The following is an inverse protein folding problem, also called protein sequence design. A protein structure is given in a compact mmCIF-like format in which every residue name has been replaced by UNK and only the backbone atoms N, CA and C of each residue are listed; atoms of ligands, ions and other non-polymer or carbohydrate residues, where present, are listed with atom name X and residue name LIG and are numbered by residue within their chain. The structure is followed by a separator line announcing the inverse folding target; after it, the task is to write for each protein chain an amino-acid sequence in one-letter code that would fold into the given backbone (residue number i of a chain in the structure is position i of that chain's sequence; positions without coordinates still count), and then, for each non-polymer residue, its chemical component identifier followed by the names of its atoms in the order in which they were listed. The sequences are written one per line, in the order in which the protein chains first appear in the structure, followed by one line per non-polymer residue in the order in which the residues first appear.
data_IF_186501150633
#
_entry.id   IF_186501150633
#
_cell.length_a   1.000
_cell.length_b   1.000
_cell.length_c   1.000
_cell.angle_alpha   90.00
_cell.angle_beta   90.00
_cell.angle_gamma   90.00
#
_symmetry.space_group_name_H-M   'P 1'
#
loop_
_entity.id
_entity.type
_entity.pdbx_description
1 polymer ?
#
# COMPACT_ATOMS: atom_id res chain seq x y z
N UNK A 1 16.71 -13.09 -17.00
CA UNK A 1 16.92 -12.29 -17.14
C UNK A 1 18.28 -11.63 -18.14
N UNK A 2 18.02 -10.74 -19.22
CA UNK A 2 19.54 -10.55 -19.70
C UNK A 2 20.05 -8.82 -19.36
N UNK A 3 21.60 -8.66 -19.39
CA UNK A 3 21.63 -7.32 -19.29
C UNK A 3 20.64 -6.22 -20.54
N UNK A 4 20.52 -5.01 -19.25
CA UNK A 4 19.21 -4.23 -20.47
C UNK A 4 17.92 -4.35 -19.98
N UNK A 5 17.71 -5.71 -19.33
CA UNK A 5 16.14 -5.93 -19.20
C UNK A 5 15.94 -4.70 -17.83
N UNK A 6 14.64 -4.67 -17.85
CA UNK A 6 13.72 -3.52 -16.56
C UNK A 6 13.03 -4.79 -15.82
N UNK A 7 13.34 -4.77 -14.15
CA UNK A 7 12.17 -5.88 -13.12
C UNK A 7 11.81 -4.67 -12.66
N UNK A 8 10.19 -4.85 -12.67
CA UNK A 8 9.43 -4.24 -11.56
C UNK A 8 8.99 -5.07 -10.68
N UNK A 9 9.51 -4.56 -9.47
CA UNK A 9 9.37 -5.60 -8.43
C UNK A 9 7.94 -5.14 -6.78
N UNK A 10 6.76 -5.34 -7.36
CA UNK A 10 6.00 -5.21 -6.31
C UNK A 10 5.69 -6.55 -5.23
N UNK A 11 6.04 -6.65 -4.19
CA UNK A 11 5.29 -7.47 -3.34
C UNK A 11 5.02 -6.80 -2.33
N UNK A 12 4.06 -7.04 -1.44
CA UNK A 12 3.55 -6.97 0.21
C UNK A 12 2.26 -7.05 0.70
N UNK A 13 1.25 -7.46 -0.39
CA UNK A 13 0.31 -7.01 0.50
C UNK A 13 -0.77 -8.47 1.29
N UNK A 14 0.39 -9.20 1.20
CA UNK A 14 0.25 -10.57 2.40
C UNK A 14 1.30 -10.69 3.53
N UNK A 15 1.95 -9.76 3.32
CA UNK A 15 3.39 -10.01 4.21
C UNK A 15 2.93 -9.51 5.66
N UNK A 16 2.22 -8.41 5.78
CA UNK A 16 1.75 -8.19 7.03
C UNK A 16 0.74 -9.67 7.70
N UNK A 17 0.48 -10.63 7.31
CA UNK A 17 -0.12 -11.82 7.61
C UNK A 17 0.28 -12.43 8.86
N UNK A 18 -0.24 -13.38 9.64
CA UNK A 18 0.40 -13.70 11.14
C UNK A 18 1.57 -14.61 10.24
N UNK A 19 2.97 -14.66 10.88
CA UNK A 19 4.26 -14.97 10.40
C UNK A 19 4.04 -16.73 10.39
N UNK A 20 3.16 -17.51 12.01
CA UNK A 20 3.15 -18.32 12.13
C UNK A 20 2.20 -19.66 10.97
N UNK A 21 1.43 -18.67 10.26
CA UNK A 21 0.25 -19.22 9.57
C UNK A 21 1.11 -19.44 8.28
N UNK A 22 1.67 -20.70 7.48
CA UNK A 22 2.43 -21.01 6.93
C UNK A 22 1.68 -20.92 5.28
N UNK A 23 0.21 -20.66 4.91
CA UNK A 23 -0.71 -20.80 4.52
C UNK A 23 -0.51 -19.28 3.65
N UNK A 24 -0.68 -18.03 4.84
CA UNK A 24 -0.66 -16.71 4.58
C UNK A 24 1.29 -15.70 4.46
N UNK A 25 1.94 -17.21 4.92
CA UNK A 25 3.26 -16.25 4.86
C UNK A 25 3.82 -14.78 5.04
N UNK A 26 3.41 -14.46 6.01
CA UNK A 26 3.85 -13.10 6.97
C UNK A 26 5.51 -13.39 7.35
N UNK A 27 5.88 -11.85 7.06
CA UNK A 27 7.13 -11.78 6.97
C UNK A 27 7.44 -10.98 8.60
N UNK A 28 8.87 -10.59 8.93
CA UNK A 28 9.02 -9.80 9.55
C UNK A 28 8.85 -8.26 9.43
N UNK A 29 8.07 -7.55 10.04
CA UNK A 29 7.58 -6.18 9.47
C UNK A 29 8.70 -5.01 9.59
N UNK A 30 9.81 -5.33 8.54
CA UNK A 30 10.36 -4.35 9.16
C UNK A 30 11.60 -3.46 7.57
N UNK A 31 12.32 -2.67 7.54
CA UNK A 31 12.85 -2.45 6.49
C UNK A 31 14.62 -3.05 6.52
N UNK A 32 14.55 -2.99 8.24
CA UNK A 32 15.88 -3.41 8.38
C UNK A 32 16.54 -4.87 8.26
N UNK A 33 17.90 -5.52 7.51
CA UNK A 33 18.10 -6.78 7.72
C UNK A 33 18.22 -7.88 8.95
N UNK A 34 17.05 -8.04 9.45
CA UNK A 34 16.86 -8.78 10.55
C UNK A 34 16.13 -10.07 10.06
N UNK A 35 16.44 -11.47 10.88
CA UNK A 35 15.82 -12.62 10.79
C UNK A 35 15.80 -13.37 11.79
N UNK A 36 14.52 -14.46 11.74
CA UNK A 36 14.15 -14.91 13.22
C UNK A 36 13.39 -16.19 12.76
N UNK A 37 13.87 -17.22 13.45
CA UNK A 37 13.85 -18.61 13.60
C UNK A 37 12.12 -18.89 14.22
N UNK A 38 11.08 -19.06 13.61
CA UNK A 38 9.90 -19.16 14.10
C UNK A 38 9.26 -20.69 13.87
N UNK A 39 8.06 -20.95 15.29
CA UNK A 39 7.70 -22.28 15.08
C UNK A 39 6.21 -21.97 14.16
N UNK A 40 6.31 -22.69 13.05
CA UNK A 40 4.52 -22.74 12.26
C UNK A 40 3.79 -23.51 13.18
N UNK A 41 2.57 -23.11 12.29
CA UNK A 41 1.45 -23.80 12.82
C UNK A 41 1.48 -25.38 12.77
N UNK A 42 2.31 -25.84 11.68
CA UNK A 42 2.50 -27.31 11.13
C UNK A 42 3.54 -28.16 12.19
N UNK A 43 4.16 -27.26 13.32
CA UNK A 43 5.31 -27.51 13.98
C UNK A 43 6.46 -27.56 13.56
N UNK A 44 6.79 -27.22 12.08
CA UNK A 44 7.91 -26.78 11.65
C UNK A 44 8.74 -25.57 12.15
N UNK A 45 9.98 -25.30 12.19
CA UNK A 45 10.92 -24.33 12.18
C UNK A 45 11.08 -23.89 11.01
N UNK A 46 10.95 -22.53 10.49
CA UNK A 46 11.50 -21.41 9.83
C UNK A 46 12.42 -20.65 9.87
N UNK A 47 13.37 -20.15 9.40
CA UNK A 47 14.11 -19.24 9.53
C UNK A 47 13.29 -17.87 8.46
N UNK A 48 12.79 -16.71 8.38
CA UNK A 48 12.02 -15.45 8.22
C UNK A 48 13.11 -14.50 8.51
N UNK A 49 13.09 -13.70 7.08
CA UNK A 49 13.77 -12.92 7.16
C UNK A 49 12.37 -11.69 7.28
N UNK A 50 13.14 -9.76 7.28
CA UNK A 50 11.80 -8.73 7.22
C UNK A 50 11.97 -9.02 5.43
N UNK A 51 10.79 -7.94 5.74
CA UNK A 51 10.60 -7.09 4.18
C UNK A 51 11.50 -6.66 3.67
N UNK A 52 12.45 -5.88 4.28
CA UNK A 52 13.47 -4.82 3.53
C UNK A 52 14.13 -6.01 3.21
N UNK A 53 14.74 -7.36 3.58
CA UNK A 53 15.36 -7.74 3.08
C UNK A 53 15.09 -9.05 2.05
N UNK A 54 14.11 -9.04 1.76
CA UNK A 54 13.66 -9.61 1.15
C UNK A 54 13.83 -8.51 -0.09
N UNK A 55 13.53 -7.63 -0.04
CA UNK A 55 13.39 -6.54 -1.27
C UNK A 55 15.01 -6.08 -1.57
N UNK A 56 16.00 -6.27 -0.76
CA UNK A 56 17.25 -5.99 -1.20
C UNK A 56 17.76 -7.24 -2.01
N UNK A 57 17.30 -8.52 -1.41
CA UNK A 57 18.12 -9.32 -2.18
C UNK A 57 17.19 -9.35 -3.15
N UNK A 58 15.95 -9.05 -4.00
CA UNK A 58 15.41 -9.20 -5.35
C UNK A 58 16.08 -7.83 -5.89
N UNK A 59 16.41 -7.22 -5.39
CA UNK A 59 17.36 -5.76 -6.40
C UNK A 59 18.91 -5.93 -6.32
N UNK A 60 19.22 -6.86 -5.06
CA UNK A 60 20.68 -7.74 -6.08
C UNK A 60 20.69 -8.46 -6.65
N UNK A 61 19.84 -9.33 -6.58
CA UNK A 61 19.80 -10.33 -7.58
C UNK A 61 19.12 -9.71 -9.23
N UNK A 62 18.76 -8.84 -9.30
CA UNK A 62 18.54 -8.18 -10.68
C UNK A 62 19.49 -7.58 -11.04
N UNK A 63 20.23 -6.73 -10.70
CA UNK A 63 21.79 -6.37 -10.81
C UNK A 63 23.08 -7.05 -10.63
N UNK A 64 22.73 -8.33 -10.15
CA UNK A 64 23.33 -9.30 -10.68
C UNK A 64 23.65 -10.03 -12.04
N UNK A 65 22.11 -10.05 -12.53
CA UNK A 65 21.91 -10.29 -13.94
C UNK A 65 22.28 -9.07 -14.82
N UNK A 66 22.61 -7.48 -14.58
CA UNK A 66 22.77 -6.69 -15.44
C UNK A 66 21.43 -5.88 -15.77
N UNK A 67 20.48 -6.61 -14.95
CA UNK A 67 18.98 -6.03 -15.26
C UNK A 67 19.09 -4.42 -14.20
N UNK A 68 17.87 -3.47 -14.72
CA UNK A 68 17.79 -2.83 -14.02
C UNK A 68 16.36 -3.15 -13.29
N UNK A 69 16.39 -3.36 -11.72
CA UNK A 69 15.39 -3.23 -11.08
C UNK A 69 14.69 -1.91 -10.49
N UNK A 70 13.09 -1.94 -10.60
CA UNK A 70 12.26 -0.53 -10.09
C UNK A 70 11.53 -1.28 -9.32
N UNK A 71 11.57 -0.45 -7.92
CA UNK A 71 10.82 -0.85 -6.81
C UNK A 71 9.25 0.05 -7.32
N UNK A 72 8.04 -0.67 -6.83
CA UNK A 72 7.02 -0.13 -6.76
C UNK A 72 6.21 -0.47 -5.54
N UNK A 73 5.59 0.71 -5.24
CA UNK A 73 5.22 0.67 -3.90
C UNK A 73 3.59 -0.52 -4.61
N UNK A 74 3.03 -0.70 -3.16
CA UNK A 74 1.40 -2.13 -3.29
C UNK A 74 0.29 -0.43 -4.11
N UNK A 75 -0.44 -1.80 -4.81
CA UNK A 75 -1.97 -1.06 -5.20
C UNK A 75 -2.66 -1.01 -3.67
N UNK A 76 -3.38 0.62 -4.33
CA UNK A 76 -4.32 0.59 -3.04
C UNK A 76 -5.47 -0.02 -2.77
N UNK A 77 -5.72 -0.21 -1.74
CA UNK A 77 -6.94 -0.71 -1.17
C UNK A 77 -8.12 0.09 -1.10
N UNK A 78 -9.19 -0.29 -1.16
CA UNK A 78 -10.99 0.10 -1.01
C UNK A 78 -11.37 0.54 0.88
N UNK A 79 -10.16 1.59 1.45
CA UNK A 79 -9.99 1.48 2.35
C UNK A 79 -10.01 3.19 2.94
N UNK A 80 -11.10 3.69 3.60
CA UNK A 80 -10.90 5.43 3.29
C UNK A 80 -11.34 6.07 4.90
N UNK A 81 -9.87 5.69 5.80
CA UNK A 81 -9.39 6.22 7.01
C UNK A 81 -9.50 7.95 7.20
N UNK A 82 -10.81 8.34 7.37
CA UNK A 82 -10.85 9.79 7.92
C UNK A 82 -11.30 10.38 6.34
N UNK A 83 -12.16 9.75 5.70
CA UNK A 83 -13.04 9.88 4.60
C UNK A 83 -11.70 10.07 3.64
N UNK A 84 -10.49 9.73 3.04
CA UNK A 84 -9.60 9.59 2.16
C UNK A 84 -9.14 8.30 2.05
N UNK A 85 -8.81 8.25 0.49
CA UNK A 85 -8.06 6.94 0.00
C UNK A 85 -7.02 6.60 1.38
N UNK A 86 -6.71 5.31 2.12
CA UNK A 86 -5.43 5.01 2.66
C UNK A 86 -4.03 5.21 1.80
N UNK A 87 -3.22 5.87 2.78
CA UNK A 87 -1.60 5.84 2.37
C UNK A 87 -0.63 4.78 3.01
N UNK A 88 -0.73 4.01 3.57
CA UNK A 88 -0.02 3.04 4.79
C UNK A 88 1.49 3.61 4.59
N UNK A 89 1.82 5.28 5.00
CA UNK A 89 2.98 5.74 4.87
C UNK A 89 3.71 5.33 6.39
N UNK A 90 2.81 4.99 6.86
CA UNK A 90 3.51 4.16 8.15
C UNK A 90 3.74 3.16 8.59
N UNK A 91 3.70 2.25 7.50
CA UNK A 91 4.03 0.81 7.34
C UNK A 91 4.84 -0.07 5.71
N UNK A 92 4.30 0.02 4.91
CA UNK A 92 5.10 -0.39 3.84
C UNK A 92 5.52 0.48 3.21
N UNK A 93 4.73 1.36 3.14
CA UNK A 93 5.04 2.66 2.35
C UNK A 93 6.37 3.18 2.83
N UNK A 94 6.79 3.39 4.28
CA UNK A 94 8.00 3.61 5.58
C UNK A 94 9.47 2.39 4.81
N UNK A 95 8.97 1.59 4.68
CA UNK A 95 9.70 0.55 4.51
C UNK A 95 10.26 0.33 3.40
N UNK A 96 9.70 0.52 2.31
CA UNK A 96 10.17 1.22 0.94
C UNK A 96 10.87 1.82 0.62
N UNK A 97 10.69 3.10 1.15
CA UNK A 97 11.15 4.53 1.11
C UNK A 97 12.56 4.23 1.64
N UNK A 98 12.81 3.56 2.77
CA UNK A 98 13.83 2.94 3.60
C UNK A 98 14.63 2.35 2.87
N UNK A 99 14.29 1.11 1.91
CA UNK A 99 15.47 0.58 1.29
C UNK A 99 15.69 1.43 0.22
N UNK A 100 14.53 2.13 -0.59
CA UNK A 100 15.07 2.82 -1.47
C UNK A 100 16.15 3.91 -1.39
N UNK A 101 16.52 4.79 -0.24
CA UNK A 101 17.37 5.09 0.77
C UNK A 101 18.67 4.61 0.47
N UNK A 102 18.29 3.28 1.14
CA UNK A 102 19.53 2.32 1.46
C UNK A 102 20.42 2.01 0.17
N UNK A 103 19.56 1.38 -0.69
CA UNK A 103 19.65 0.84 -2.06
C UNK A 103 20.06 1.50 -3.49
N UNK A 104 19.39 2.68 -3.18
CA UNK A 104 19.61 4.16 -4.49
C UNK A 104 18.63 3.06 -5.63
N UNK A 105 17.61 2.22 -5.39
CA UNK A 105 16.84 1.82 -6.18
C UNK A 105 16.24 2.60 -7.04
N UNK A 106 15.66 2.83 -8.43
CA UNK A 106 15.02 3.63 -8.99
C UNK A 106 13.39 2.83 -8.10
N UNK A 107 12.39 4.18 -7.73
CA UNK A 107 11.22 3.67 -7.24
C UNK A 107 9.79 4.70 -7.53
N UNK A 108 8.57 3.55 -8.21
CA UNK A 108 7.34 4.23 -8.68
C UNK A 108 6.83 3.89 -7.04
N UNK A 109 6.57 5.43 -6.66
CA UNK A 109 5.30 5.43 -5.70
C UNK A 109 3.83 5.42 -6.52
N UNK A 110 3.26 4.67 -7.09
CA UNK A 110 2.29 4.41 -8.15
C UNK A 110 0.92 4.05 -6.67
N UNK A 111 1.48 3.62 -4.81
CA UNK A 111 0.74 3.71 -4.42
C UNK A 111 -0.59 5.27 -4.14
N UNK A 112 0.98 6.35 -3.96
CA UNK A 112 0.30 7.61 -3.29
C UNK A 112 -0.39 8.10 -4.82
N UNK A 113 0.31 7.56 -5.89
CA UNK A 113 -0.42 8.44 -7.28
C UNK A 113 -1.44 7.52 -7.43
N UNK A 114 -2.09 6.85 -7.30
CA UNK A 114 -3.44 5.97 -7.31
C UNK A 114 -4.54 6.15 -6.71
N UNK A 115 -3.75 6.49 -5.26
CA UNK A 115 -4.41 6.88 -3.86
C UNK A 115 -5.07 8.78 -4.41
N UNK A 116 -4.46 9.47 -4.56
CA UNK A 116 -4.33 10.99 -5.29
C UNK A 116 -5.74 10.99 -6.23
N UNK A 117 -5.63 10.07 -7.31
CA UNK A 117 -6.34 9.62 -8.30
C UNK A 117 -7.79 9.74 -7.82
N UNK A 118 -7.53 8.62 -6.74
CA UNK A 118 -9.15 7.97 -5.89
C UNK A 118 -9.40 9.36 -5.13
N UNK A 119 -8.95 10.16 -4.23
CA UNK A 119 -9.45 10.86 -3.65
C UNK A 119 -9.65 12.02 -4.46
N UNK A 120 -9.00 12.49 -5.66
CA UNK A 120 -10.18 13.45 -6.41
C UNK A 120 -11.18 13.72 -6.98
N UNK A 121 -11.73 12.10 -7.16
CA UNK A 121 -12.96 11.63 -7.13
C UNK A 121 -14.06 11.31 -6.54
N UNK A 122 -13.53 11.16 -4.78
CA UNK A 122 -14.40 10.46 -4.04
C UNK A 122 -14.20 10.63 -2.42
N UNK A 123 -12.79 11.65 -2.14
CA UNK A 123 -12.74 12.11 -0.52
C UNK A 123 -13.39 13.01 -0.26
N UNK A 124 -14.41 12.67 0.62
CA UNK A 124 -15.09 13.39 0.94
C UNK A 124 -14.16 13.80 3.12
N UNK A 125 -12.65 14.44 2.68
CA UNK A 125 -12.63 14.40 4.50
C UNK A 125 -12.85 15.76 5.12
N UNK A 126 -13.33 16.79 4.24
CA UNK A 126 -14.29 17.84 4.88
C UNK A 126 -15.65 17.07 5.58
N UNK A 127 -16.21 16.48 5.30
CA UNK A 127 -17.38 16.42 6.00
C UNK A 127 -17.03 14.87 7.18
N UNK A 128 -16.26 14.52 6.89
CA UNK A 128 -15.74 12.97 7.73
C UNK A 128 -15.29 14.17 9.08
N UNK A 129 -14.65 15.01 8.77
CA UNK A 129 -13.54 16.01 9.99
C UNK A 129 -14.89 16.47 10.41
N UNK A 130 -16.21 17.29 10.01
CA UNK A 130 -17.07 17.79 10.84
C UNK A 130 -17.93 17.38 12.09
N UNK A 131 -17.90 15.79 11.41
CA UNK A 131 -18.77 14.88 12.55
C UNK A 131 -17.93 14.26 13.37
N UNK A 132 -16.66 13.70 12.88
CA UNK A 132 -15.51 13.44 13.77
C UNK A 132 -15.29 14.36 15.01
N UNK A 133 -14.94 15.80 14.52
CA UNK A 133 -14.85 17.22 15.44
C UNK A 133 -16.41 16.92 16.52
N UNK A 134 -17.35 16.91 16.08
CA UNK A 134 -18.73 16.77 16.73
C UNK A 134 -18.97 16.06 17.77
N UNK A 135 -18.44 14.46 17.25
CA UNK A 135 -18.63 13.63 18.09
C UNK A 135 -17.60 13.78 19.46
N UNK A 136 -16.22 13.85 19.01
CA UNK A 136 -15.24 14.62 20.27
C UNK A 136 -15.51 15.38 20.75
N UNK A 137 -16.26 16.69 20.56
CA UNK A 137 -16.94 18.01 21.24
C UNK A 137 -18.03 17.04 22.16
N UNK A 138 -18.67 16.12 22.00
CA UNK A 138 -20.12 15.52 22.59
C UNK A 138 -19.47 14.67 23.27
N UNK A 139 -18.23 13.86 23.31
CA UNK A 139 -17.49 13.21 24.33
C UNK A 139 -17.14 13.40 25.49
N UNK A 140 -16.29 14.74 25.19
CA UNK A 140 -15.42 15.56 26.29
C UNK A 140 -16.66 16.20 26.92
N UNK A 141 -17.75 16.44 26.68
CA UNK A 141 -19.46 16.83 27.56
C UNK A 141 -20.19 15.88 28.23
N UNK A 142 -19.97 14.57 27.63
CA UNK A 142 -20.44 13.65 28.32
C UNK A 142 -21.71 12.95 28.16
N UNK A 143 -21.77 14.17 26.72
CA UNK A 143 -22.85 13.83 25.79
C UNK A 143 -22.93 12.66 24.35
N UNK A 144 -23.12 10.95 25.63
CA UNK A 144 -22.73 9.68 25.26
C UNK A 144 -23.58 9.64 23.36
N UNK A 145 -25.19 9.71 23.42
CA UNK A 145 -25.69 9.73 22.86
C UNK A 145 -25.64 10.76 21.44
N UNK A 146 -25.27 11.97 21.68
CA UNK A 146 -25.15 12.70 20.76
C UNK A 146 -23.66 12.27 19.88
N UNK A 147 -22.66 12.10 20.91
CA UNK A 147 -21.48 11.25 20.52
C UNK A 147 -21.32 10.15 19.41
N UNK A 148 -22.40 9.04 20.16
CA UNK A 148 -22.60 8.34 19.18
C UNK A 148 -22.93 8.27 17.52
N UNK A 149 -24.06 9.35 17.99
CA UNK A 149 -25.04 9.37 16.49
C UNK A 149 -23.54 10.28 15.39
N UNK A 150 -23.08 11.15 15.73
CA UNK A 150 -22.11 12.00 15.06
C UNK A 150 -20.83 10.76 14.55
N UNK A 151 -20.62 9.55 15.29
CA UNK A 151 -19.72 8.79 14.98
C UNK A 151 -20.20 7.90 13.83
N UNK A 152 -21.71 7.71 14.03
CA UNK A 152 -22.04 6.93 13.09
C UNK A 152 -22.46 7.82 11.60
N UNK A 153 -22.60 9.41 11.65
CA UNK A 153 -22.44 9.77 10.52
C UNK A 153 -20.88 10.63 10.13
N UNK A 154 -19.99 10.17 10.75
CA UNK A 154 -18.41 9.98 10.13
C UNK A 154 -18.41 8.86 9.59
N UNK A 155 -18.99 7.39 10.39
CA UNK A 155 -18.77 6.38 9.38
C UNK A 155 -19.59 6.00 7.73
N UNK A 156 -20.76 6.66 8.16
CA UNK A 156 -21.68 7.26 6.43
C UNK A 156 -20.67 7.64 5.76
N UNK A 157 -20.68 8.60 6.12
CA UNK A 157 -18.71 9.47 4.93
C UNK A 157 -18.04 8.61 4.99
N UNK A 158 -17.76 7.76 5.26
CA UNK A 158 -15.99 6.67 4.89
C UNK A 158 -17.15 5.62 4.09
N UNK A 159 -18.41 5.18 4.53
CA UNK A 159 -18.64 3.61 3.80
C UNK A 159 -19.48 4.42 2.63
N UNK A 160 -19.92 5.61 1.78
CA UNK A 160 -19.99 6.40 0.52
C UNK A 160 -19.02 6.51 -0.20
N UNK A 161 -17.67 6.87 0.26
CA UNK A 161 -16.30 7.16 -0.16
C UNK A 161 -16.01 5.60 -0.78
N UNK A 162 -16.25 5.02 -0.21
CA UNK A 162 -16.08 3.50 -0.52
C UNK A 162 -17.06 2.89 -1.28
N UNK A 163 -18.06 3.10 -1.07
CA UNK A 163 -19.26 2.08 -2.33
C UNK A 163 -19.16 3.00 -3.18
N UNK A 164 -18.87 4.55 -3.93
CA UNK A 164 -18.48 5.43 -4.59
C UNK A 164 -17.04 4.75 -5.62
N UNK A 165 -15.87 4.25 -4.80
CA UNK A 165 -14.73 3.94 -5.17
C UNK A 165 -14.90 2.04 -5.91
N UNK A 166 -16.09 2.25 -5.52
CA UNK A 166 -16.37 -0.05 -5.73
C UNK A 166 -15.86 -0.52 -7.41
N UNK A 167 -16.24 0.62 -8.16
CA UNK A 167 -15.93 0.01 -9.76
C UNK A 167 -14.59 0.13 -9.91
N UNK A 168 -13.77 0.71 -8.75
CA UNK A 168 -11.81 0.10 -9.47
C UNK A 168 -11.67 -1.10 -8.70
N UNK A 169 -12.35 -2.16 -8.25
CA UNK A 169 -12.11 -3.11 -7.52
C UNK A 169 -13.00 -4.36 -7.89
N UNK A 170 -12.44 -5.45 -7.08
CA UNK A 170 -13.60 -6.52 -7.85
C UNK A 170 -14.41 -6.77 -6.48
N UNK A 171 -14.78 -8.24 -6.31
CA UNK A 171 -15.56 -8.60 -5.01
C UNK A 171 -14.91 -8.29 -3.57
N UNK A 172 -13.80 -7.89 -3.76
CA UNK A 172 -13.32 -7.47 -2.22
C UNK A 172 -12.55 -5.95 -2.54
N UNK A 173 -12.04 -5.59 -1.18
CA UNK A 173 -11.78 -4.21 -0.91
C UNK A 173 -9.99 -4.12 -1.67
N UNK A 174 -8.99 -5.39 -2.53
CA UNK A 174 -8.01 -5.65 -2.50
C UNK A 174 -7.46 -5.73 -3.70
N UNK A 175 -8.52 -6.73 -4.33
CA UNK A 175 -8.79 -6.87 -5.90
C UNK A 175 -8.72 -5.86 -6.54
N UNK A 176 -8.21 -5.29 -7.60
CA UNK A 176 -8.58 -4.72 -9.01
C UNK A 176 -9.90 -4.92 -9.94
N UNK A 177 -10.76 -4.27 -10.39
CA UNK A 177 -11.63 -4.82 -11.21
C UNK A 177 -10.80 -4.24 -12.57
N UNK A 178 -11.23 -4.13 -14.19
CA UNK A 178 -10.27 -3.55 -15.14
C UNK A 178 -10.51 -2.15 -14.72
N UNK A 179 -11.35 -1.48 -14.46
CA UNK A 179 -11.31 -0.20 -14.54
C UNK A 179 -9.80 0.07 -13.47
N UNK A 180 -10.03 -0.62 -11.82
CA UNK A 180 -8.80 -0.03 -11.29
C UNK A 180 -7.26 -0.95 -12.03
N UNK A 181 -7.57 -1.41 -12.69
CA UNK A 181 -6.25 -2.15 -13.36
C UNK A 181 -5.92 -0.63 -14.24
N UNK A 182 -6.46 -0.61 -14.87
CA UNK A 182 -6.14 0.83 -15.81
C UNK A 182 -5.91 1.92 -14.91
N UNK A 183 -6.19 2.08 -14.00
CA UNK A 183 -5.97 3.06 -13.04
C UNK A 183 -4.53 3.13 -12.76
N UNK A 184 -3.97 1.66 -12.05
CA UNK A 184 -2.77 1.33 -11.39
C UNK A 184 -1.86 1.76 -12.69
N UNK A 185 -1.73 0.74 -13.89
CA UNK A 185 -1.02 0.66 -15.12
C UNK A 185 -1.00 2.82 -15.28
N UNK A 186 -1.86 3.63 -15.31
CA UNK A 186 -1.74 4.63 -16.11
C UNK A 186 -1.06 5.56 -14.60
N UNK A 187 -0.99 5.04 -13.39
CA UNK A 187 -0.29 5.73 -12.15
C UNK A 187 0.85 5.51 -12.23
N UNK A 188 1.16 4.10 -12.38
CA UNK A 188 2.91 3.45 -13.12
C UNK A 188 3.80 4.27 -14.08
N UNK A 189 2.66 4.41 -15.05
CA UNK A 189 3.18 5.02 -16.42
C UNK A 189 3.80 6.23 -15.96
N UNK A 190 2.38 7.31 -15.15
CA UNK A 190 2.95 8.87 -14.99
C UNK A 190 4.19 8.85 -13.61
N UNK A 191 3.97 7.50 -12.88
CA UNK A 191 5.15 7.59 -12.08
C UNK A 191 6.90 7.98 -12.38
N UNK A 192 7.07 6.42 -13.48
CA UNK A 192 7.93 6.53 -14.32
C UNK A 192 8.35 7.76 -15.36
N UNK A 193 7.49 8.08 -15.77
CA UNK A 193 7.68 9.67 -16.14
C UNK A 193 8.11 10.77 -15.26
N UNK A 194 7.25 11.02 -13.83
CA UNK A 194 8.07 11.77 -12.77
C UNK A 194 9.30 11.49 -12.37
N UNK A 195 9.69 10.29 -12.86
CA UNK A 195 10.84 10.12 -12.18
C UNK A 195 12.15 10.13 -13.79
N UNK A 196 11.82 10.77 -14.96
CA UNK A 196 12.69 10.60 -15.51
C UNK A 196 12.99 9.55 -15.69
N UNK A 197 12.31 8.64 -15.72
CA UNK A 197 12.72 7.33 -16.00
C UNK A 197 12.97 6.56 -17.20
N UNK A 198 14.70 5.80 -17.84
CA UNK A 198 14.13 5.33 -19.13
C UNK A 198 13.36 4.38 -19.34
N UNK A 199 12.76 3.46 -18.02
CA UNK A 199 11.89 2.88 -18.93
C UNK A 199 10.19 3.94 -19.72
N UNK A 200 10.23 4.85 -19.23
CA UNK A 200 9.22 5.66 -19.50
C UNK A 200 9.02 5.81 -21.10
N UNK A 201 10.00 5.61 -21.83
CA UNK A 201 10.93 6.14 -23.32
C UNK A 201 10.26 4.78 -24.10
N UNK A 202 9.66 3.63 -23.84
CA UNK A 202 9.24 2.67 -24.25
C UNK A 202 7.27 2.50 -23.86
N UNK A 203 6.74 3.91 -23.38
CA UNK A 203 5.16 4.16 -23.45
C UNK A 203 5.01 4.98 -24.63
N UNK A 204 4.02 4.01 -24.86
CA UNK A 204 3.12 4.70 -26.19
C UNK A 204 1.93 5.34 -25.58
#
# INVERSE_FOLDING_TARGET
LQPGDYVTIQFGHNDISPIADKKKRGVIPSAKDTSKVFKLDNGQFELIYSYGWYLKKFIQDVREKGATPILVSLTPRNEWPGGKAERRNNSYGKWLNEVVKETGVEFVDMHNISADFLDSQFANEKEFKKYDDKAKKYAAKGKDAKAKEAKEKARKVVAECKNQAWKYFKKDHTHTSIEGARMNAQSFAKGLKQNNSKLAEYLY
#
